data_IF_059966153459
#
_entry.id   IF_059966153459
#
_cell.length_a   1.000
_cell.length_b   1.000
_cell.length_c   1.000
_cell.angle_alpha   90.00
_cell.angle_beta   90.00
_cell.angle_gamma   90.00
#
_symmetry.space_group_name_H-M   'P 1'
#
loop_
_entity.id
_entity.type
_entity.pdbx_description
1 polymer ?
#
# COMPACT_ATOMS: atom_id res chain seq x y z
N UNK A 1 5.60 1.69 -20.21
CA UNK A 1 3.92 1.68 -20.26
C UNK A 1 3.03 0.42 -19.46
N UNK A 2 3.50 -0.92 -19.51
CA UNK A 2 2.63 -2.36 -18.94
C UNK A 2 2.95 -2.15 -17.48
N UNK A 3 3.63 -2.14 -16.91
CA UNK A 3 3.76 -1.52 -14.90
C UNK A 3 2.70 -0.41 -15.26
N UNK A 4 2.33 0.69 -15.77
CA UNK A 4 1.32 1.97 -15.38
C UNK A 4 -0.06 0.92 -15.59
N UNK A 5 -0.19 0.48 -16.97
CA UNK A 5 -1.15 -0.54 -17.05
C UNK A 5 -1.87 -0.73 -15.83
N UNK A 6 -0.67 -2.42 -15.39
CA UNK A 6 -1.07 -3.10 -13.89
C UNK A 6 -1.13 -2.29 -13.28
N UNK A 7 -0.87 -1.31 -12.68
CA UNK A 7 -0.69 -0.26 -11.61
C UNK A 7 -2.69 0.06 -12.06
N UNK A 8 -2.62 0.87 -13.26
CA UNK A 8 -3.91 1.62 -13.12
C UNK A 8 -5.41 0.13 -12.54
N UNK A 9 -4.69 -0.57 -13.92
CA UNK A 9 -6.30 -2.28 -13.50
C UNK A 9 -6.09 -2.28 -12.34
N UNK A 10 -5.39 -2.07 -11.63
CA UNK A 10 -5.14 -2.55 -9.89
C UNK A 10 -6.15 -1.67 -9.11
N UNK A 11 -5.52 -0.22 -9.45
CA UNK A 11 -6.28 0.86 -8.63
C UNK A 11 -7.60 0.58 -8.70
N UNK A 12 -8.49 0.44 -10.15
CA UNK A 12 -9.65 0.17 -10.31
C UNK A 12 -10.16 -1.00 -9.38
N UNK A 13 -9.50 -2.01 -9.54
CA UNK A 13 -10.02 -3.20 -8.90
C UNK A 13 -10.20 -2.69 -7.16
N UNK A 14 -9.15 -1.93 -6.62
CA UNK A 14 -9.47 -1.14 -5.17
C UNK A 14 -10.64 -0.55 -5.08
N UNK A 15 -10.85 0.57 -5.88
CA UNK A 15 -11.78 2.01 -5.89
C UNK A 15 -13.09 1.16 -4.70
N UNK A 16 -13.79 0.04 -4.69
CA UNK A 16 -14.37 -0.32 -3.90
C UNK A 16 -13.89 0.37 -2.43
N UNK A 17 -12.88 0.03 -1.91
CA UNK A 17 -12.57 0.13 -0.54
C UNK A 17 -12.86 1.87 -0.38
N UNK A 18 -12.84 2.71 -1.12
CA UNK A 18 -13.36 4.34 -0.78
C UNK A 18 -14.91 4.45 -0.77
N UNK A 19 -15.97 3.45 -1.18
CA UNK A 19 -16.96 3.68 -0.99
C UNK A 19 -17.72 3.41 0.58
N UNK A 20 -16.92 1.96 0.67
CA UNK A 20 -17.50 1.19 2.37
C UNK A 20 -16.40 2.03 2.74
N UNK A 21 -15.84 2.90 3.18
CA UNK A 21 -14.84 3.58 4.17
C UNK A 21 -14.29 4.82 3.37
N UNK A 22 -15.08 6.25 3.67
CA UNK A 22 -14.67 7.08 2.97
C UNK A 22 -13.11 7.43 3.14
N UNK A 23 -12.48 7.93 2.49
CA UNK A 23 -11.01 8.55 3.04
C UNK A 23 -10.28 7.27 2.33
N UNK A 24 -10.18 5.75 2.93
CA UNK A 24 -9.52 4.95 3.02
C UNK A 24 -8.63 4.84 2.06
N UNK A 25 -9.21 5.10 0.63
CA UNK A 25 -8.71 4.75 -0.13
C UNK A 25 -7.22 5.20 -0.04
N UNK A 26 -7.56 6.93 -0.39
CA UNK A 26 -6.77 8.08 -0.72
C UNK A 26 -5.41 7.93 0.81
N UNK A 27 -6.00 7.55 1.88
CA UNK A 27 -4.90 8.13 3.17
C UNK A 27 -4.35 6.47 3.02
N UNK A 28 -4.71 5.51 2.98
CA UNK A 28 -4.02 4.08 2.97
C UNK A 28 -3.34 4.44 1.43
N UNK A 29 -3.45 4.45 0.67
CA UNK A 29 -2.71 4.63 -0.67
C UNK A 29 -1.05 5.73 -0.36
N UNK A 30 -1.41 7.01 -0.13
CA UNK A 30 -0.47 7.97 0.41
C UNK A 30 0.65 7.11 1.62
N UNK A 31 0.42 6.96 2.54
CA UNK A 31 0.65 6.21 3.26
C UNK A 31 1.53 5.45 3.20
N UNK A 32 1.07 4.19 2.42
CA UNK A 32 1.56 2.97 1.91
C UNK A 32 2.96 3.37 0.93
N UNK A 33 2.80 4.42 0.32
CA UNK A 33 3.50 4.72 -0.63
C UNK A 33 4.48 5.89 -0.27
N UNK A 34 4.38 6.56 0.72
CA UNK A 34 5.80 7.24 1.42
C UNK A 34 6.23 5.73 2.11
N UNK A 35 5.93 5.24 3.07
CA UNK A 35 6.36 4.03 3.94
C UNK A 35 6.97 3.13 2.98
N UNK A 36 6.86 2.59 1.81
CA UNK A 36 7.23 1.77 0.83
C UNK A 36 8.77 2.69 0.52
N UNK A 37 8.19 4.26 0.08
CA UNK A 37 9.35 4.78 -0.74
C UNK A 37 10.70 4.99 0.45
N UNK A 38 10.70 5.11 1.76
CA UNK A 38 11.24 4.70 3.29
C UNK A 38 12.31 3.60 2.87
N UNK A 39 11.17 2.53 3.13
CA UNK A 39 11.88 1.08 3.06
C UNK A 39 12.36 1.00 1.85
N UNK A 40 12.55 1.27 0.43
CA UNK A 40 12.90 1.14 -0.31
C UNK A 40 14.41 2.10 -0.27
N UNK A 41 14.21 3.72 0.10
CA UNK A 41 15.66 4.58 0.69
C UNK A 41 16.52 3.32 1.44
N UNK A 42 15.89 3.10 2.31
CA UNK A 42 16.46 2.47 3.55
C UNK A 42 17.14 0.85 3.42
N UNK A 43 16.95 0.42 2.47
CA UNK A 43 16.84 -1.10 2.60
C UNK A 43 17.22 -1.96 0.83
N UNK A 44 16.75 -0.54 0.09
CA UNK A 44 17.11 -0.51 -1.39
C UNK A 44 18.23 -0.88 -2.02
N UNK A 45 19.31 -1.75 -2.77
CA UNK A 45 20.22 -1.90 -3.22
C UNK A 45 20.45 -1.46 -4.75
N UNK A 46 18.82 -0.84 -5.32
CA UNK A 46 18.96 -0.03 -6.68
C UNK A 46 19.24 1.22 -6.36
N UNK A 47 19.84 2.28 -7.05
CA UNK A 47 20.21 3.13 -7.45
C UNK A 47 18.59 4.57 -7.90
N UNK A 48 17.80 3.97 -8.15
CA UNK A 48 16.53 4.29 -8.56
C UNK A 48 15.67 3.83 -8.23
N UNK A 49 14.10 4.27 -7.81
CA UNK A 49 12.93 2.84 -8.01
C UNK A 49 11.93 4.47 -8.22
N UNK A 50 11.00 4.39 -9.09
CA UNK A 50 9.92 5.50 -9.42
C UNK A 50 8.44 4.07 -9.47
N UNK A 51 8.05 4.62 -8.26
CA UNK A 51 6.34 3.80 -8.47
C UNK A 51 5.57 3.76 -7.82
N UNK A 52 4.26 3.74 -8.02
CA UNK A 52 2.78 4.08 -7.39
C UNK A 52 2.26 2.31 -6.85
N UNK A 53 2.90 1.57 -6.88
CA UNK A 53 3.11 0.04 -6.39
C UNK A 53 2.96 0.00 -5.25
N UNK A 54 4.16 0.71 -4.65
CA UNK A 54 4.52 0.28 -3.02
C UNK A 54 2.86 1.21 -2.51
N UNK A 55 2.17 1.92 -3.20
CA UNK A 55 0.77 2.66 -2.17
C UNK A 55 -0.36 1.27 -2.76
N UNK A 56 -0.36 0.89 -4.08
CA UNK A 56 -1.02 -0.26 -4.41
C UNK A 56 -0.65 -1.62 -3.46
N UNK A 57 0.25 -1.93 -3.36
CA UNK A 57 0.81 -2.91 -2.00
C UNK A 57 0.09 -2.39 -0.80
N UNK A 58 0.11 -1.45 -0.47
CA UNK A 58 -1.07 -1.01 0.62
C UNK A 58 -1.98 -1.20 0.73
N UNK A 59 -2.61 -1.04 -0.31
CA UNK A 59 -4.34 -1.11 -0.89
C UNK A 59 -4.34 -2.61 -0.90
N UNK A 60 -3.94 -3.30 -0.80
CA UNK A 60 -3.71 -4.65 -0.80
C UNK A 60 -3.40 -5.19 0.28
N UNK A 61 -2.56 -4.56 0.94
CA UNK A 61 -2.45 -4.85 2.69
C UNK A 61 -3.66 -4.49 3.42
N UNK A 62 -4.10 -3.52 3.95
CA UNK A 62 -5.34 -3.45 4.20
C UNK A 62 -7.03 -4.31 3.57
N UNK A 63 -7.18 -4.30 2.29
CA UNK A 63 -7.94 -5.67 1.89
C UNK A 63 -7.45 -6.52 2.41
N UNK A 64 -6.24 -7.24 2.57
CA UNK A 64 -6.40 -8.23 3.50
C UNK A 64 -6.77 -8.67 4.68
N UNK A 65 -6.49 -7.60 5.27
CA UNK A 65 -6.93 -7.24 6.77
C UNK A 65 -8.50 -7.35 6.97
N UNK A 66 -9.09 -6.18 6.06
CA UNK A 66 -10.75 -6.12 5.76
C UNK A 66 -11.45 -7.50 5.14
N UNK A 67 -10.83 -8.65 4.54
CA UNK A 67 -11.36 -9.92 4.06
C UNK A 67 -11.27 -10.67 5.04
N UNK A 68 -10.27 -10.88 6.00
CA UNK A 68 -10.38 -11.44 6.70
C UNK A 68 -11.09 -11.50 8.23
N UNK A 69 -11.18 -10.11 8.49
CA UNK A 69 -12.27 -9.64 9.25
C UNK A 69 -13.85 -9.72 8.92
N UNK A 70 -13.97 -10.04 7.52
CA UNK A 70 -15.83 -9.94 7.21
C UNK A 70 -15.54 -11.57 6.77
N UNK A 71 -14.48 -12.64 7.39
CA UNK A 71 -14.54 -14.02 6.80
C UNK A 71 -14.52 -14.13 5.73
N UNK A 72 -14.57 -13.30 4.42
CA UNK A 72 -14.35 -13.72 3.70
C UNK A 72 -12.78 -14.42 2.57
N UNK A 73 -12.66 -15.55 3.27
CA UNK A 73 -11.49 -16.74 3.10
C UNK A 73 -10.89 -17.06 1.95
N UNK A 74 -12.17 -16.78 0.87
CA UNK A 74 -11.86 -17.42 -0.61
C UNK A 74 -10.76 -16.12 -1.23
N UNK A 75 -11.76 -15.05 -0.66
CA UNK A 75 -11.43 -13.84 -1.60
C UNK A 75 -9.88 -13.59 -0.91
N UNK A 76 -9.74 -13.57 -0.05
CA UNK A 76 -8.59 -13.31 1.28
C UNK A 76 -7.37 -14.37 0.72
N UNK A 77 -7.47 -15.50 0.57
CA UNK A 77 -6.80 -16.39 -0.25
C UNK A 77 -6.05 -15.92 -1.97
N UNK A 78 -7.21 -16.01 -2.51
CA UNK A 78 -6.98 -15.49 -3.89
C UNK A 78 -6.11 -13.52 -3.39
N UNK A 79 -6.45 -12.87 -3.09
CA UNK A 79 -5.41 -11.76 -2.98
C UNK A 79 -4.29 -11.49 -2.08
N UNK A 80 -4.01 -12.83 -1.53
CA UNK A 80 -2.57 -13.13 -0.78
C UNK A 80 -2.02 -13.90 -1.92
N UNK A 81 -2.53 -14.40 -2.83
CA UNK A 81 -1.86 -15.41 -3.99
C UNK A 81 -1.00 -14.35 -5.07
N UNK A 82 -2.02 -13.41 -5.04
CA UNK A 82 -1.26 -12.65 -5.94
C UNK A 82 -0.04 -11.01 -5.60
N UNK A 83 -0.55 -10.92 -4.21
CA UNK A 83 0.79 -10.43 -3.22
C UNK A 83 1.60 -11.39 -3.46
N UNK A 84 1.55 -12.71 -2.64
CA UNK A 84 2.88 -13.24 -2.98
C UNK A 84 3.49 -13.55 -4.70
N UNK A 85 2.82 -13.76 -5.57
CA UNK A 85 3.06 -13.71 -6.97
C UNK A 85 3.88 -12.60 -7.23
N UNK A 86 3.45 -11.42 -7.49
CA UNK A 86 4.06 -9.98 -7.23
C UNK A 86 5.44 -10.08 -6.37
N UNK A 87 5.43 -10.64 -5.04
CA UNK A 87 6.98 -10.26 -4.62
C UNK A 87 7.88 -11.19 -5.12
N UNK A 88 6.91 -12.82 -5.79
CA UNK A 88 7.60 -13.45 -6.71
C UNK A 88 8.59 -12.92 -7.78
N UNK A 89 7.62 -12.28 -8.75
CA UNK A 89 7.97 -11.72 -9.76
C UNK A 89 9.10 -10.10 -9.79
N UNK A 90 8.81 -9.70 -8.65
CA UNK A 90 9.55 -8.42 -8.13
C UNK A 90 11.34 -9.24 -7.55
N UNK A 91 11.37 -10.21 -7.28
CA UNK A 91 12.39 -10.61 -6.57
C UNK A 91 13.20 -11.46 -7.89
N UNK A 92 12.69 -11.91 -9.01
CA UNK A 92 12.97 -11.84 -10.15
C UNK A 92 13.25 -10.74 -11.23
N UNK A 93 12.82 -10.17 -11.32
CA UNK A 93 12.57 -8.77 -12.06
C UNK A 93 13.83 -8.09 -12.05
N UNK A 94 14.61 -7.38 -12.80
CA UNK A 94 15.09 -6.26 -12.02
C UNK A 94 15.18 -4.79 -12.56
N UNK A 95 15.44 -4.09 -11.51
CA UNK A 95 14.66 -3.00 -11.33
C UNK A 95 13.22 -2.82 -10.42
N UNK A 96 12.71 -3.73 -9.96
CA UNK A 96 11.33 -3.95 -9.26
C UNK A 96 12.26 -4.05 -7.71
N UNK A 97 11.80 -3.13 -6.34
CA UNK A 97 11.97 -2.66 -5.40
C UNK A 97 11.01 -3.47 -4.56
N UNK A 98 11.50 -4.94 -4.22
CA UNK A 98 10.30 -5.51 -2.97
C UNK A 98 10.02 -4.96 -1.89
N UNK A 99 11.62 -4.09 -1.30
CA UNK A 99 11.47 -3.13 0.05
C UNK A 99 10.32 -2.29 -0.58
N UNK A 100 9.97 -1.41 -1.27
CA UNK A 100 8.89 -0.93 -1.48
C UNK A 100 7.38 -1.28 -1.60
N UNK A 101 7.85 -2.71 -1.91
CA UNK A 101 6.21 -3.58 -1.99
C UNK A 101 5.90 -3.97 -0.53
N UNK A 102 6.81 -4.50 -0.08
CA UNK A 102 7.48 -4.78 1.55
C UNK A 102 6.51 -3.42 2.81
N UNK A 103 7.51 -2.38 2.28
CA UNK A 103 7.51 -1.35 3.27
C UNK A 103 5.75 -0.71 2.96
N UNK A 104 5.68 -0.98 1.60
CA UNK A 104 3.57 0.08 1.06
C UNK A 104 3.16 -1.29 2.14
N UNK A 105 3.19 -2.54 1.80
CA UNK A 105 2.07 -3.69 2.43
C UNK A 105 2.23 -3.81 3.80
N UNK A 106 2.98 -3.44 4.28
CA UNK A 106 3.10 -3.55 5.86
C UNK A 106 2.32 -2.32 6.59
N UNK A 107 2.57 -1.20 5.67
CA UNK A 107 1.88 -0.20 6.11
C UNK A 107 0.37 0.11 6.30
N UNK A 108 -0.05 -0.69 4.96
CA UNK A 108 -1.53 -0.66 4.18
C UNK A 108 -2.59 -1.73 5.70
N UNK A 109 -1.29 -2.65 5.59
CA UNK A 109 -1.95 -3.85 6.81
C UNK A 109 -2.10 -2.83 8.29
N UNK A 110 -0.88 -1.79 8.89
CA UNK A 110 -1.29 -1.02 10.29
C UNK A 110 -2.26 0.00 9.81
N UNK A 111 -2.63 0.66 8.62
CA UNK A 111 -4.15 1.41 8.61
C UNK A 111 -5.06 1.03 8.59
N UNK A 112 -5.41 -0.30 8.50
CA UNK A 112 -6.45 -1.32 8.19
C UNK A 112 -7.25 -1.02 9.90
N UNK A 113 -5.80 -1.42 10.41
CA UNK A 113 -6.06 -1.35 12.43
C UNK A 113 -7.00 0.16 13.01
N UNK A 114 -6.43 1.11 12.55
CA UNK A 114 -6.94 2.53 12.76
C UNK A 114 -8.15 2.58 11.75
N UNK A 115 -8.05 2.79 10.38
CA UNK A 115 -9.14 2.52 8.96
C UNK A 115 -10.15 1.13 9.27
N UNK A 116 -11.46 1.28 10.25
CA UNK A 116 -12.23 0.01 9.76
C UNK A 116 -13.13 -0.34 8.97
N UNK A 117 -13.49 -0.96 8.03
CA UNK A 117 -14.80 -0.89 7.32
C UNK A 117 -15.16 -2.03 7.90
N UNK A 118 -16.23 -1.60 9.72
CA UNK A 118 -16.43 -2.01 10.22
C UNK A 118 -18.40 -2.14 10.16
N UNK A 119 -19.25 -2.23 9.85
CA UNK A 119 -20.77 -2.37 9.45
C UNK A 119 -21.75 -1.29 10.68
N UNK A 120 -20.82 -0.54 11.64
CA UNK A 120 -21.46 0.04 12.84
C UNK A 120 -20.09 0.60 13.26
N UNK A 121 -18.86 0.69 13.39
CA UNK A 121 -17.44 1.38 13.43
C UNK A 121 -17.47 2.95 12.80
N UNK A 122 -17.84 3.88 12.97
CA UNK A 122 -17.23 5.26 12.79
C UNK A 122 -15.84 4.99 12.95
N UNK A 123 -14.91 4.48 12.76
CA UNK A 123 -13.64 4.59 13.05
C UNK A 123 -13.32 5.78 12.34
N UNK A 124 -12.45 6.49 13.57
CA UNK A 124 -11.75 7.59 13.20
C UNK A 124 -11.02 7.60 11.96
N UNK A 125 -11.30 8.66 10.94
CA UNK A 125 -10.36 9.09 9.99
C UNK A 125 -8.92 9.46 10.70
N UNK A 126 -8.00 8.74 10.30
CA UNK A 126 -7.04 9.66 10.23
C UNK A 126 -6.86 11.22 9.36
N UNK A 127 -7.13 11.94 10.16
CA UNK A 127 -7.54 13.44 9.79
C UNK A 127 -7.13 13.80 8.69
N UNK A 128 -7.12 14.03 7.69
CA UNK A 128 -6.49 14.54 6.60
C UNK A 128 -5.14 15.07 6.91
N UNK A 129 -5.25 16.10 8.09
CA UNK A 129 -3.93 16.74 8.52
C UNK A 129 -2.59 16.13 9.25
N UNK A 130 -3.08 15.23 9.48
CA UNK A 130 -1.97 14.33 10.16
C UNK A 130 -1.30 13.64 9.02
N UNK A 131 -1.98 12.94 8.20
CA UNK A 131 -1.34 12.46 7.11
C UNK A 131 -0.65 13.20 6.13
N UNK A 132 -0.94 14.45 6.11
CA UNK A 132 0.23 15.51 5.56
C UNK A 132 0.82 15.95 6.98
N UNK A 133 1.21 16.19 7.99
CA UNK A 133 1.75 16.30 8.98
C UNK A 133 3.42 14.93 8.41
N UNK A 134 2.47 13.59 8.29
CA UNK A 134 3.75 12.34 8.52
C UNK A 134 4.30 12.71 7.39
N UNK A 135 3.55 13.06 5.59
CA UNK A 135 4.25 13.30 4.66
C UNK A 135 5.18 14.20 4.93
N UNK A 136 5.09 15.56 5.59
CA UNK A 136 6.70 16.13 5.54
C UNK A 136 7.11 15.80 6.62
N UNK A 137 6.91 14.89 7.29
CA UNK A 137 8.29 14.30 8.30
C UNK A 137 9.27 13.01 7.77
N UNK A 138 8.69 12.82 6.47
CA UNK A 138 9.32 12.01 5.62
C UNK A 138 10.48 12.52 5.38
N UNK A 139 11.64 11.69 5.35
CA UNK A 139 13.08 12.34 5.87
C UNK A 139 13.51 12.77 4.43
N UNK A 140 14.08 14.18 4.35
CA UNK A 140 14.05 14.64 3.18
C UNK A 140 15.32 14.13 2.81
N UNK A 141 15.17 13.58 1.50
CA UNK A 141 16.62 13.31 0.90
C UNK A 141 18.18 13.06 1.87
N UNK A 142 18.79 12.38 2.28
CA UNK A 142 19.93 12.41 2.48
C UNK A 142 20.75 12.27 1.19
N UNK A 143 21.67 13.58 1.40
CA UNK A 143 22.30 13.82 0.36
C UNK A 143 22.50 13.60 -0.71
N UNK A 144 22.57 12.98 -1.93
CA UNK A 144 22.83 12.62 -3.12
C UNK A 144 25.11 13.80 -3.04
N UNK A 145 25.60 13.31 -2.91
CA UNK A 145 26.94 13.54 -3.17
C UNK A 145 26.26 12.43 -5.36
#
# INVERSE_FOLDING_TARGET
VFHILFNLGFLYTLAPLEVGCRGAFLTTFLLSGIAGNWAFLQYGTARYAVGASGGLCGLMGFELVSLLRNRRVREFKALLRSVFGMLVMGAILPGVANEAHLGGLLAGVLVSFFVSRRSGYRGALLPWPVVLGLLLLAPGSRHFV
#
